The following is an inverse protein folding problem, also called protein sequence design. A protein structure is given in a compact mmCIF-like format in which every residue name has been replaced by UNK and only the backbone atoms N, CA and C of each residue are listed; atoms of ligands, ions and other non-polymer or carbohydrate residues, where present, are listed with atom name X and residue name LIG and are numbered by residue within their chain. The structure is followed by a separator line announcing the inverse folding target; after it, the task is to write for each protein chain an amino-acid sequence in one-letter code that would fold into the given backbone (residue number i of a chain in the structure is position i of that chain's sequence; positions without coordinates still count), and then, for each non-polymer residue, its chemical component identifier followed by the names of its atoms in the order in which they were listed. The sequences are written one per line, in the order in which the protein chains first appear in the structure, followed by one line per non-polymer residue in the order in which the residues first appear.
data_IF_842479224811
#
_entry.id   IF_842479224811
#
_cell.length_a   1.000
_cell.length_b   1.000
_cell.length_c   1.000
_cell.angle_alpha   90.00
_cell.angle_beta   90.00
_cell.angle_gamma   90.00
#
_symmetry.space_group_name_H-M   'P 1'
#
loop_
_entity.id
_entity.type
_entity.pdbx_description
1 polymer ?
#
# COMPACT_ATOMS: atom_id res chain seq x y z
N UNK A 1 -14.26 0.96 -10.87
CA UNK A 1 -12.91 1.71 -11.88
C UNK A 1 -12.33 2.80 -11.14
N UNK A 2 -12.69 3.35 -9.88
CA UNK A 2 -12.28 4.28 -9.25
C UNK A 2 -10.87 3.87 -8.13
N UNK A 3 -11.60 2.82 -7.51
CA UNK A 3 -10.70 2.21 -6.85
C UNK A 3 -9.84 1.07 -7.27
N UNK A 4 -10.17 0.42 -8.65
CA UNK A 4 -8.87 -0.24 -9.12
C UNK A 4 -7.74 0.72 -9.81
N UNK A 5 -7.68 1.94 -10.00
CA UNK A 5 -6.83 2.87 -10.33
C UNK A 5 -6.01 3.59 -8.91
N UNK A 6 -6.72 3.40 -7.88
CA UNK A 6 -5.82 3.81 -6.67
C UNK A 6 -5.28 2.57 -6.32
N UNK A 7 -5.51 1.20 -6.08
CA UNK A 7 -4.98 0.27 -5.67
C UNK A 7 -3.39 -0.16 -7.09
N UNK A 8 -4.10 0.19 -8.47
CA UNK A 8 -2.37 0.43 -9.07
C UNK A 8 -1.67 0.89 -8.64
N UNK A 9 -1.98 2.40 -8.37
CA UNK A 9 -1.00 3.28 -8.05
C UNK A 9 -0.16 3.24 -6.51
N UNK A 10 -0.96 2.33 -5.86
CA UNK A 10 -0.33 1.75 -4.53
C UNK A 10 0.28 0.63 -4.93
N UNK A 11 0.39 -0.51 -6.18
CA UNK A 11 1.31 -1.20 -6.12
C UNK A 11 2.19 -0.65 -6.40
N UNK A 12 3.31 -1.19 -6.05
CA UNK A 12 4.51 -0.85 -6.28
C UNK A 12 4.63 -1.79 -7.64
N UNK A 13 4.87 -0.96 -9.14
CA UNK A 13 5.03 -1.66 -10.34
C UNK A 13 6.18 -2.51 -10.37
N UNK A 14 6.91 -3.14 -10.06
CA UNK A 14 8.42 -3.81 -10.78
C UNK A 14 8.30 -3.55 -12.23
N UNK A 15 9.69 -2.79 -12.16
CA UNK A 15 9.39 -2.01 -13.62
C UNK A 15 9.88 -3.17 -14.77
N UNK A 16 9.05 -2.62 -15.89
CA UNK A 16 9.43 -3.60 -17.17
C UNK A 16 10.85 -3.94 -18.12
N UNK A 17 10.80 -5.26 -18.20
CA UNK A 17 12.00 -6.10 -18.93
C UNK A 17 12.77 -5.38 -19.84
N UNK A 18 14.50 -5.02 -19.56
CA UNK A 18 14.68 -4.24 -20.60
C UNK A 18 15.68 -5.83 -21.24
N UNK A 19 14.99 -5.76 -22.34
CA UNK A 19 15.61 -6.61 -23.59
C UNK A 19 16.82 -5.67 -24.50
N UNK A 20 17.59 -6.65 -24.78
CA UNK A 20 18.32 -6.19 -26.11
C UNK A 20 19.85 -5.45 -25.92
N UNK A 21 21.07 -6.31 -25.96
CA UNK A 21 22.13 -5.87 -26.92
C UNK A 21 22.87 -7.19 -26.83
N UNK A 22 23.05 -8.34 -27.36
CA UNK A 22 24.58 -9.04 -28.01
C UNK A 22 24.99 -8.24 -28.96
N UNK A 23 25.82 -8.28 -29.04
CA UNK A 23 27.01 -7.97 -29.81
C UNK A 23 28.59 -8.67 -29.92
N UNK A 24 28.21 -9.65 -30.78
CA UNK A 24 29.90 -10.46 -30.54
C UNK A 24 30.16 -10.20 -32.22
N UNK A 25 31.99 -10.08 -32.28
CA UNK A 25 33.09 -10.27 -33.45
C UNK A 25 33.05 -9.13 -33.74
N UNK A 26 34.48 -9.10 -34.09
CA UNK A 26 35.47 -8.25 -35.14
C UNK A 26 35.32 -9.18 -36.21
N UNK A 27 35.43 -8.17 -37.57
CA UNK A 27 37.23 -8.28 -38.34
C UNK A 27 37.96 -7.23 -38.92
N UNK A 28 39.36 -7.48 -38.92
CA UNK A 28 40.62 -6.82 -39.59
C UNK A 28 40.41 -5.78 -40.95
N UNK A 29 41.30 -5.43 -41.47
CA UNK A 29 42.80 -5.48 -41.51
C UNK A 29 44.20 -4.61 -41.02
N UNK A 30 45.29 -4.60 -40.63
CA UNK A 30 46.13 -4.21 -40.40
C UNK A 30 46.95 -3.10 -41.83
N UNK A 31 47.89 -2.61 -42.05
CA UNK A 31 49.67 -2.97 -41.23
C UNK A 31 50.56 -1.37 -40.82
N UNK A 32 51.03 -1.25 -40.08
CA UNK A 32 52.73 -1.24 -40.00
C UNK A 32 53.41 -1.20 -38.60
N UNK A 33 54.67 -1.87 -39.05
CA UNK A 33 55.43 -2.51 -37.88
C UNK A 33 56.99 -2.09 -36.93
N UNK A 34 57.34 -2.16 -36.43
CA UNK A 34 57.35 -3.01 -35.25
C UNK A 34 58.47 -2.03 -33.87
N UNK A 35 57.91 -2.18 -32.55
CA UNK A 35 58.89 -1.93 -31.53
C UNK A 35 58.64 -2.38 -30.40
N UNK A 36 59.96 -2.96 -30.35
CA UNK A 36 60.19 -4.47 -29.32
C UNK A 36 60.46 -4.15 -28.00
N UNK A 37 59.45 -3.19 -27.33
CA UNK A 37 59.40 -2.70 -26.10
C UNK A 37 58.35 -2.76 -25.20
N UNK A 38 56.66 -3.47 -25.61
CA UNK A 38 55.89 -3.67 -24.98
C UNK A 38 55.54 -5.07 -24.21
N UNK A 39 56.43 -6.37 -24.30
CA UNK A 39 56.88 -7.36 -24.05
C UNK A 39 56.95 -7.14 -22.54
N UNK A 40 57.93 -6.62 -22.19
CA UNK A 40 58.13 -6.54 -20.68
C UNK A 40 56.84 -5.50 -19.97
N UNK A 41 56.52 -4.65 -20.54
CA UNK A 41 55.57 -3.69 -19.99
C UNK A 41 53.88 -4.73 -19.70
N UNK A 42 54.15 -5.68 -20.25
CA UNK A 42 52.57 -6.45 -19.96
C UNK A 42 53.06 -7.42 -18.62
N UNK A 43 54.16 -7.76 -18.81
CA UNK A 43 54.75 -9.32 -18.15
C UNK A 43 54.75 -8.41 -16.55
N UNK A 44 55.33 -7.32 -15.73
CA UNK A 44 55.06 -7.00 -15.00
C UNK A 44 54.09 -6.45 -14.15
N UNK A 45 53.21 -6.22 -15.62
CA UNK A 45 51.39 -6.05 -14.90
C UNK A 45 50.85 -7.27 -14.40
N UNK A 46 51.01 -8.36 -15.46
CA UNK A 46 50.69 -9.54 -15.12
C UNK A 46 51.26 -10.39 -14.00
N UNK A 47 52.60 -9.95 -13.37
CA UNK A 47 53.00 -10.07 -12.06
C UNK A 47 52.70 -10.09 -11.03
N UNK A 48 52.24 -8.08 -11.25
CA UNK A 48 51.53 -7.47 -10.30
C UNK A 48 50.38 -8.08 -10.02
N UNK A 49 49.08 -8.54 -11.21
CA UNK A 49 48.02 -8.88 -10.84
C UNK A 49 47.87 -9.59 -10.22
N UNK A 50 48.80 -10.95 -10.34
CA UNK A 50 48.66 -12.10 -9.94
C UNK A 50 49.15 -12.34 -8.38
N UNK A 51 50.07 -10.80 -8.33
CA UNK A 51 50.39 -10.98 -6.19
C UNK A 51 49.28 -10.05 -5.54
N UNK A 52 48.47 -9.50 -6.27
CA UNK A 52 47.07 -8.50 -5.84
C UNK A 52 46.08 -9.56 -5.74
N UNK A 53 46.20 -10.69 -6.76
CA UNK A 53 44.93 -11.62 -6.49
C UNK A 53 45.53 -12.56 -5.49
N UNK A 54 46.59 -13.33 -5.57
CA UNK A 54 46.94 -13.99 -4.26
C UNK A 54 47.00 -13.40 -2.67
N UNK A 55 47.31 -12.11 -2.99
CA UNK A 55 47.90 -11.54 -1.63
C UNK A 55 46.68 -10.22 -1.16
N UNK A 56 45.56 -10.20 -2.20
CA UNK A 56 44.79 -9.44 -1.03
C UNK A 56 43.48 -9.77 -0.76
N UNK A 57 42.50 -10.50 0.52
CA UNK A 57 41.44 -10.61 0.52
C UNK A 57 40.72 -9.70 -0.12
N UNK A 58 39.87 -10.21 -0.99
CA UNK A 58 38.90 -9.68 -1.64
C UNK A 58 37.59 -9.85 -0.83
N UNK A 59 37.27 -8.64 -0.12
CA UNK A 59 36.32 -8.38 0.21
C UNK A 59 34.98 -7.95 -0.51
N UNK A 60 34.35 -8.79 -1.49
CA UNK A 60 33.64 -8.53 -2.05
C UNK A 60 32.76 -7.40 -1.73
N UNK A 61 32.18 -6.05 -1.67
CA UNK A 61 31.20 -5.34 -1.65
C UNK A 61 30.18 -6.34 -1.51
N UNK A 62 29.31 -6.79 -0.40
CA UNK A 62 28.35 -7.63 -1.28
C UNK A 62 27.54 -6.99 -1.45
N UNK A 63 26.86 -7.55 -2.47
CA UNK A 63 26.11 -7.26 -3.84
C UNK A 63 25.21 -6.18 -3.02
N UNK A 64 25.00 -5.02 -3.47
CA UNK A 64 25.11 -3.76 -2.83
C UNK A 64 23.27 -4.02 -2.42
N UNK A 65 22.70 -4.69 -1.06
CA UNK A 65 21.61 -5.85 -1.01
C UNK A 65 20.66 -4.18 -2.01
N UNK A 66 19.96 -4.70 -2.81
CA UNK A 66 19.56 -3.86 -3.89
C UNK A 66 18.76 -2.46 -2.73
N UNK A 67 18.74 -1.43 -2.62
CA UNK A 67 18.84 -0.79 -1.16
C UNK A 67 17.01 -0.68 -2.05
N UNK A 68 16.15 -1.51 -1.28
CA UNK A 68 14.94 -1.93 -1.65
C UNK A 68 14.20 -0.48 -1.81
N UNK A 69 14.18 -0.15 -3.04
CA UNK A 69 13.85 1.28 -3.15
C UNK A 69 12.70 1.61 -2.46
N UNK A 70 12.66 2.20 -1.26
CA UNK A 70 11.59 2.75 -0.64
C UNK A 70 10.35 3.67 -1.22
N UNK A 71 10.34 2.81 -2.09
CA UNK A 71 9.15 3.39 -2.94
C UNK A 71 7.74 4.28 -2.69
N UNK A 72 7.68 5.77 -2.34
CA UNK A 72 6.86 6.44 -1.18
C UNK A 72 5.46 5.82 -2.18
N UNK A 73 4.55 5.36 -1.06
CA UNK A 73 3.43 5.34 -1.92
C UNK A 73 3.21 6.25 -2.92
N UNK A 74 2.38 6.47 -4.20
CA UNK A 74 2.51 7.58 -4.72
C UNK A 74 0.84 7.84 -4.54
N UNK A 75 0.02 7.59 -3.97
CA UNK A 75 -1.21 8.01 -3.42
C UNK A 75 -1.44 8.91 -2.43
N UNK A 76 -0.08 8.87 -1.67
CA UNK A 76 -0.03 9.43 -0.52
C UNK A 76 -0.38 10.80 -0.37
N UNK A 77 0.41 11.51 -1.44
CA UNK A 77 -0.21 13.02 -1.88
C UNK A 77 -1.59 13.40 -2.22
N UNK A 78 -2.63 12.41 -2.66
CA UNK A 78 -4.01 12.91 -3.66
C UNK A 78 -4.74 11.99 -2.46
N UNK A 79 -4.34 11.47 -1.75
CA UNK A 79 -5.63 10.15 -0.96
C UNK A 79 -6.24 11.79 0.06
N UNK A 80 -6.05 12.11 0.46
CA UNK A 80 -6.86 13.09 1.09
C UNK A 80 -8.00 13.81 0.19
N UNK A 81 -7.27 14.59 -0.40
CA UNK A 81 -8.26 15.69 -1.40
C UNK A 81 -9.36 14.39 -2.29
N UNK A 82 -9.10 12.94 -2.29
CA UNK A 82 -10.19 12.22 -2.72
C UNK A 82 -11.12 12.04 -1.96
N UNK A 83 -10.58 11.59 -0.68
CA UNK A 83 -11.09 11.07 0.57
C UNK A 83 -12.26 12.00 0.97
N UNK A 84 -11.44 13.08 1.64
CA UNK A 84 -13.09 14.22 2.56
C UNK A 84 -13.75 14.55 1.58
N UNK A 85 -13.64 14.90 0.10
CA UNK A 85 -14.79 15.34 -0.76
C UNK A 85 -15.98 14.44 -0.52
N UNK A 86 -15.82 13.09 -1.20
CA UNK A 86 -16.31 12.06 -0.94
C UNK A 86 -17.49 12.04 0.40
N UNK A 87 -16.73 11.80 1.36
CA UNK A 87 -17.52 12.39 2.86
C UNK A 87 -18.36 13.33 2.94
N UNK A 88 -17.68 14.90 1.88
CA UNK A 88 -18.47 15.93 2.63
C UNK A 88 -19.79 16.09 1.75
N UNK A 89 -19.54 15.30 0.26
CA UNK A 89 -21.11 15.53 -0.71
C UNK A 89 -22.11 15.11 -0.04
N UNK A 90 -22.26 13.52 0.96
CA UNK A 90 -23.14 12.92 1.28
C UNK A 90 -23.97 13.88 2.67
N UNK A 91 -23.18 14.91 3.09
CA UNK A 91 -23.84 15.85 4.17
C UNK A 91 -24.65 17.07 3.76
N UNK A 92 -24.67 17.06 2.28
CA UNK A 92 -25.42 18.54 1.98
C UNK A 92 -26.11 18.43 1.15
N UNK A 93 -26.78 17.17 0.53
CA UNK A 93 -27.16 17.18 -1.06
C UNK A 93 -28.64 16.90 -0.21
N UNK A 94 -29.61 17.03 0.59
CA UNK A 94 -31.09 16.63 1.18
C UNK A 94 -31.73 16.96 -0.04
N UNK A 95 -31.96 17.41 -1.57
CA UNK A 95 -32.79 17.70 -1.86
C UNK A 95 -33.22 16.44 -2.96
N UNK A 96 -32.01 15.40 -3.33
CA UNK A 96 -32.14 14.36 -4.17
C UNK A 96 -31.70 12.97 -3.83
N UNK A 97 -30.70 13.22 -2.70
CA UNK A 97 -29.79 11.85 -2.29
C UNK A 97 -29.98 11.53 -0.99
N UNK A 98 -31.14 11.05 -0.75
CA UNK A 98 -31.38 10.45 0.67
C UNK A 98 -30.72 9.14 1.29
N UNK A 99 -29.67 9.17 1.49
CA UNK A 99 -28.42 8.13 1.44
C UNK A 99 -28.93 6.98 2.40
N UNK A 100 -29.75 7.51 3.98
CA UNK A 100 -30.27 7.14 5.22
C UNK A 100 -31.83 6.36 4.89
N UNK A 101 -32.15 6.39 3.93
CA UNK A 101 -33.96 5.98 3.72
C UNK A 101 -33.95 5.51 2.31
N UNK A 102 -33.79 6.41 0.98
CA UNK A 102 -34.00 5.46 -0.39
C UNK A 102 -32.80 4.70 -0.71
N UNK A 103 -31.62 5.65 -0.29
CA UNK A 103 -30.15 5.15 -1.60
C UNK A 103 -29.38 4.40 -0.51
N UNK A 104 -29.58 3.60 0.79
CA UNK A 104 -29.26 2.37 1.31
C UNK A 104 -27.84 2.06 0.21
N UNK A 105 -28.08 1.23 -0.70
CA UNK A 105 -26.89 0.38 -1.60
C UNK A 105 -26.07 2.02 -1.72
N UNK A 106 -26.46 2.77 -2.58
CA UNK A 106 -25.16 3.85 -2.58
C UNK A 106 -24.55 4.49 -1.63
N UNK A 107 -25.02 4.35 -0.44
CA UNK A 107 -24.71 4.51 1.06
C UNK A 107 -23.50 3.34 1.30
N UNK A 108 -24.14 2.31 0.62
CA UNK A 108 -23.10 0.82 1.12
C UNK A 108 -22.16 0.47 0.35
N UNK A 109 -22.19 1.12 -1.05
CA UNK A 109 -21.21 0.91 -1.90
C UNK A 109 -20.23 2.42 -1.87
N UNK A 110 -20.34 3.68 -1.47
CA UNK A 110 -19.91 4.70 -0.90
C UNK A 110 -18.86 4.25 0.21
N UNK A 111 -19.22 3.68 1.46
CA UNK A 111 -18.56 2.80 2.58
C UNK A 111 -17.63 2.09 2.14
N UNK A 112 -17.83 0.88 1.46
CA UNK A 112 -16.98 0.00 0.76
C UNK A 112 -15.68 0.79 -0.48
N UNK A 113 -16.11 2.06 -0.82
CA UNK A 113 -15.37 2.42 -2.04
C UNK A 113 -13.94 3.59 -0.55
N UNK A 114 -14.73 4.13 0.25
CA UNK A 114 -14.12 4.64 1.25
C UNK A 114 -12.88 3.66 2.16
N UNK A 115 -12.99 2.21 2.30
CA UNK A 115 -12.55 1.42 3.05
C UNK A 115 -11.75 0.78 2.23
N UNK A 116 -11.74 0.71 1.27
CA UNK A 116 -10.75 0.70 -0.56
C UNK A 116 -9.86 1.56 -0.70
N UNK A 117 -9.94 2.51 -0.89
CA UNK A 117 -9.30 4.07 -0.35
C UNK A 117 -8.50 4.31 0.24
N UNK A 118 -9.08 3.66 2.01
CA UNK A 118 -8.36 4.07 3.06
C UNK A 118 -7.17 2.76 2.73
N UNK A 119 -7.42 1.32 2.35
CA UNK A 119 -6.21 0.47 2.20
C UNK A 119 -5.10 1.08 1.59
N UNK A 120 -5.57 1.32 0.29
CA UNK A 120 -4.92 2.15 -0.81
C UNK A 120 -4.01 3.06 0.03
N UNK A 121 -4.38 3.95 0.44
CA UNK A 121 -3.15 4.69 1.40
C UNK A 121 -2.69 4.30 2.95
N UNK A 122 -2.31 2.95 2.71
CA UNK A 122 -1.52 2.46 3.57
C UNK A 122 0.24 3.12 4.15
N UNK A 123 0.46 3.26 5.25
CA UNK A 123 1.93 3.61 5.34
C UNK A 123 2.07 5.03 4.83
N UNK A 124 0.98 5.90 4.92
CA UNK A 124 1.09 7.24 4.60
C UNK A 124 0.18 8.05 6.04
N UNK A 125 1.20 9.23 5.97
CA UNK A 125 0.72 10.39 7.36
C UNK A 125 -0.88 10.52 7.04
N UNK A 126 -1.35 10.87 6.44
CA UNK A 126 -2.75 11.02 6.50
C UNK A 126 -3.82 9.80 6.47
N UNK A 127 -3.53 8.76 6.83
CA UNK A 127 -4.01 7.29 6.93
C UNK A 127 -4.88 7.87 8.13
N UNK A 128 -4.06 7.96 9.17
CA UNK A 128 -4.49 8.20 11.18
C UNK A 128 -6.15 9.20 10.34
N UNK A 129 -5.95 10.82 9.93
CA UNK A 129 -7.09 11.07 9.92
C UNK A 129 -8.16 10.91 9.19
N UNK A 130 -7.82 10.17 7.79
CA UNK A 130 -8.18 9.58 6.72
C UNK A 130 -9.61 8.03 8.01
N UNK A 131 -8.84 7.30 8.87
CA UNK A 131 -9.56 6.29 9.22
C UNK A 131 -10.45 6.67 10.59
N UNK A 132 -9.66 7.90 11.38
CA UNK A 132 -10.46 8.41 12.52
C UNK A 132 -11.90 9.32 11.87
N UNK A 133 -11.95 9.91 10.73
CA UNK A 133 -12.81 10.44 9.91
C UNK A 133 -14.17 8.83 9.40
N UNK A 134 -13.59 8.04 8.90
CA UNK A 134 -14.19 7.22 8.99
C UNK A 134 -14.86 6.45 9.61
N UNK A 135 -14.30 6.11 11.01
CA UNK A 135 -15.06 5.97 12.01
C UNK A 135 -16.17 7.08 12.28
N UNK A 136 -15.84 8.32 12.35
CA UNK A 136 -16.89 9.24 12.94
C UNK A 136 -17.94 9.28 12.05
N UNK A 137 -17.65 8.85 10.62
CA UNK A 137 -18.52 8.99 9.84
C UNK A 137 -19.71 7.45 9.43
N UNK A 138 -19.18 6.49 10.05
CA UNK A 138 -20.01 5.94 10.07
C UNK A 138 -20.38 5.36 11.25
N UNK A 139 -20.14 5.89 12.20
CA UNK A 139 -21.06 6.09 14.11
C UNK A 139 -22.55 6.19 13.68
N UNK A 140 -22.99 7.14 13.28
CA UNK A 140 -24.65 7.07 12.99
C UNK A 140 -25.21 6.27 12.52
N UNK A 141 -24.47 5.64 11.23
CA UNK A 141 -25.31 4.31 10.32
C UNK A 141 -25.53 2.96 10.79
N UNK A 142 -24.18 2.86 12.31
CA UNK A 142 -23.95 1.24 12.44
C UNK A 142 -25.55 0.90 12.76
N UNK A 143 -26.58 1.60 13.31
CA UNK A 143 -28.16 0.39 13.90
C UNK A 143 -28.98 0.68 13.13
N UNK A 144 -28.59 0.85 11.56
CA UNK A 144 -29.65 0.85 10.50
C UNK A 144 -30.59 -0.35 10.27
N UNK A 145 -31.58 -0.19 9.56
CA UNK A 145 -32.04 -1.34 9.70
C UNK A 145 -32.12 -2.14 8.56
N UNK A 146 -31.18 -1.71 7.43
CA UNK A 146 -30.93 -2.64 6.37
C UNK A 146 -29.70 -2.95 7.05
N UNK A 147 -29.70 -4.61 6.54
CA UNK A 147 -28.39 -5.64 7.24
C UNK A 147 -27.03 -5.10 6.18
N UNK A 148 -27.08 -5.06 4.67
CA UNK A 148 -26.11 -4.58 3.65
C UNK A 148 -25.56 -3.41 4.10
N UNK A 149 -26.07 -2.64 5.19
CA UNK A 149 -25.55 -1.19 5.71
C UNK A 149 -24.71 -1.80 6.55
N UNK A 150 -25.15 -2.41 7.87
CA UNK A 150 -24.53 -2.77 8.78
C UNK A 150 -23.08 -3.99 8.26
N UNK A 151 -23.43 -4.48 7.65
CA UNK A 151 -22.48 -5.39 6.81
C UNK A 151 -21.44 -4.05 6.28
N UNK A 152 -21.64 -3.33 5.52
CA UNK A 152 -20.52 -2.44 4.65
C UNK A 152 -19.86 -1.41 5.94
N UNK A 153 -20.36 -0.97 6.79
CA UNK A 153 -20.18 -0.63 8.71
C UNK A 153 -18.99 -1.54 9.33
N UNK A 154 -18.94 -2.87 9.29
CA UNK A 154 -18.67 -3.86 9.81
C UNK A 154 -16.88 -3.37 9.13
N UNK A 155 -17.15 -4.30 7.17
CA UNK A 155 -16.36 -3.62 6.84
C UNK A 155 -15.49 -3.05 6.75
N UNK A 156 -15.53 -1.43 6.69
CA UNK A 156 -15.36 -0.16 6.71
C UNK A 156 -14.27 -0.19 8.09
N UNK A 157 -15.17 -0.40 9.59
CA UNK A 157 -14.19 -0.35 10.93
C UNK A 157 -13.30 -1.81 10.66
N UNK A 158 -13.25 -2.82 10.50
CA UNK A 158 -11.96 -3.71 9.74
C UNK A 158 -10.89 -3.16 8.96
N UNK A 159 -11.23 -2.53 8.06
CA UNK A 159 -10.20 -2.34 7.30
C UNK A 159 -9.36 -1.03 7.65
N UNK A 160 -10.20 -0.11 8.83
CA UNK A 160 -9.25 0.64 9.67
C UNK A 160 -8.32 0.45 10.47
N UNK A 161 -8.72 -0.84 11.44
CA UNK A 161 -7.93 -1.45 12.32
C UNK A 161 -6.65 -2.43 11.28
N UNK A 162 -7.18 -2.83 10.18
CA UNK A 162 -6.17 -3.49 9.16
C UNK A 162 -5.04 -2.40 8.49
N UNK A 163 -5.44 -1.08 8.30
CA UNK A 163 -4.64 -0.05 8.24
C UNK A 163 -3.70 0.93 9.05
N UNK A 164 -4.61 1.02 9.83
CA UNK A 164 -3.66 2.41 10.82
C UNK A 164 -2.94 1.07 12.05
N UNK A 165 -1.68 1.34 12.26
CA UNK A 165 -0.83 1.07 13.11
C UNK A 165 -1.52 0.52 14.50
N UNK A 166 -1.27 -0.54 14.98
CA UNK A 166 -1.51 -0.46 16.94
C UNK A 166 -1.29 0.67 17.45
N UNK A 167 0.05 0.84 17.56
CA UNK A 167 0.23 2.02 18.48
C UNK A 167 0.12 3.67 17.85
N UNK A 168 -0.77 3.64 16.92
CA UNK A 168 -1.33 5.09 16.84
C UNK A 168 -2.92 4.78 17.28
N UNK A 169 -4.02 3.65 17.06
CA UNK A 169 -4.99 3.03 17.32
C UNK A 169 -4.96 3.19 19.07
N UNK A 170 -3.80 2.59 19.75
CA UNK A 170 -4.18 2.48 21.29
C UNK A 170 -3.79 4.36 21.63
N UNK A 171 -3.16 5.16 21.02
CA UNK A 171 -2.38 6.07 21.32
C UNK A 171 -3.65 7.42 20.85
N UNK A 172 -3.71 8.10 19.49
CA UNK A 172 -4.52 9.02 18.95
C UNK A 172 -6.24 8.53 18.95
N UNK A 173 -6.04 7.15 18.95
CA UNK A 173 -7.60 7.01 18.60
C UNK A 173 -8.41 5.76 19.19
N UNK A 174 -7.59 5.61 21.03
CA UNK A 174 -8.08 5.13 21.83
C UNK A 174 -9.49 5.12 22.39
N UNK A 175 -10.00 6.67 22.31
CA UNK A 175 -11.68 6.74 22.67
C UNK A 175 -12.87 5.52 21.02
N UNK A 176 -12.48 6.23 20.06
CA UNK A 176 -13.25 5.52 18.89
C UNK A 176 -12.56 3.64 18.62
N UNK A 177 -11.81 3.21 19.10
CA UNK A 177 -11.33 2.30 19.20
C UNK A 177 -12.01 1.12 20.28
N UNK A 178 -12.20 1.94 21.65
CA UNK A 178 -12.66 1.33 22.37
C UNK A 178 -14.37 1.26 22.09
N UNK A 179 -14.73 2.39 21.56
CA UNK A 179 -16.30 2.77 21.16
C UNK A 179 -16.58 1.65 20.38
N UNK A 180 -15.84 1.36 19.65
CA UNK A 180 -16.18 0.59 18.03
C UNK A 180 -15.96 -1.01 18.70
N UNK A 181 -15.45 -1.42 19.77
CA UNK A 181 -15.10 -2.69 20.46
C UNK A 181 -16.21 -2.69 21.13
N UNK A 182 -16.86 -1.93 21.87
CA UNK A 182 -17.97 -2.30 22.72
C UNK A 182 -19.15 -2.27 22.15
N UNK A 183 -19.02 -2.20 20.71
CA UNK A 183 -20.58 -1.57 19.82
C UNK A 183 -20.36 -3.42 19.21
N UNK A 184 -19.06 -3.54 18.90
CA UNK A 184 -18.77 -5.07 18.24
C UNK A 184 -19.39 -6.22 19.38
N UNK A 185 -18.94 -6.33 20.57
CA UNK A 185 -19.11 -7.15 21.73
C UNK A 185 -20.31 -7.22 21.91
N UNK A 186 -21.17 -6.08 21.50
CA UNK A 186 -23.07 -6.00 21.89
C UNK A 186 -23.22 -6.83 20.91
N UNK A 187 -22.75 -6.39 19.74
CA UNK A 187 -23.30 -7.12 18.56
C UNK A 187 -23.67 -8.71 18.31
N UNK A 188 -22.13 -8.80 19.07
CA UNK A 188 -21.64 -10.31 18.46
C UNK A 188 -22.85 -11.23 19.73
N UNK A 189 -22.62 -10.28 21.57
CA UNK A 189 -23.57 -11.15 22.47
C UNK A 189 -24.93 -11.50 21.75
N UNK A 190 -25.64 -10.56 21.14
CA UNK A 190 -27.04 -10.69 20.65
C UNK A 190 -26.72 -11.56 19.47
N UNK A 191 -26.03 -11.97 18.45
CA UNK A 191 -25.72 -12.74 17.78
C UNK A 191 -26.00 -14.14 18.19
N UNK A 192 -25.04 -14.65 19.25
CA UNK A 192 -25.38 -15.64 20.06
C UNK A 192 -26.18 -15.99 20.79
N UNK A 193 -26.90 -14.81 21.45
CA UNK A 193 -28.46 -15.17 22.26
C UNK A 193 -29.29 -15.76 21.37
N UNK A 194 -29.19 -14.83 19.99
CA UNK A 194 -30.56 -15.36 18.80
C UNK A 194 -29.79 -16.58 18.42
N UNK A 195 -28.98 -16.67 18.17
CA UNK A 195 -28.27 -18.32 17.67
C UNK A 195 -28.44 -19.87 18.63
N UNK A 196 -28.55 -19.02 19.85
CA UNK A 196 -29.08 -20.21 20.89
C UNK A 196 -30.62 -20.11 21.12
N UNK A 197 -31.39 -19.22 20.86
CA UNK A 197 -32.85 -19.44 21.04
C UNK A 197 -33.07 -19.70 19.56
N UNK A 198 -32.73 -20.10 18.19
CA UNK A 198 -32.73 -20.83 17.53
C UNK A 198 -32.89 -21.96 16.94
N UNK A 199 -32.03 -22.52 17.94
CA UNK A 199 -31.43 -24.28 18.16
C UNK A 199 -32.19 -24.97 19.25
N UNK A 200 -33.05 -24.43 19.80
CA UNK A 200 -34.66 -25.73 20.11
C UNK A 200 -35.63 -25.34 19.23
#
# INVERSE_FOLDING_TARGET
TLSCAAQELSSINTAPKSEGLEGRANPNPNPTAPSMEDSEASSWRQVVQRRIESNTRRFARGSRHSQLAVTLNRFAGVAGQFFYPLMCQTAGSEVYLDLLDRDCLLLCRLLNTLALVLDAAKNTHVCTHMGRALLDYSWPIRLHQNSSLRQAVLISTTAVFFVVPTHVLMGEMSDNTMESKSWLEGEAALVSSACWVNRH
#
